data_IF_040016670512
#
_entry.id   IF_040016670512
#
_cell.length_a   1.000
_cell.length_b   1.000
_cell.length_c   1.000
_cell.angle_alpha   90.00
_cell.angle_beta   90.00
_cell.angle_gamma   90.00
#
_symmetry.space_group_name_H-M   'P 1'
#
loop_
_entity.id
_entity.type
_entity.pdbx_description
1 polymer ?
#
# COMPACT_ATOMS: atom_id res chain seq x y z
N UNK A 1 14.39 -7.38 4.21
CA UNK A 1 13.62 -5.87 3.29
C UNK A 1 12.65 -6.23 2.76
N UNK A 2 11.54 -5.85 3.16
CA UNK A 2 10.13 -5.49 2.42
C UNK A 2 9.49 -5.44 1.23
N UNK A 3 9.89 -5.89 0.23
CA UNK A 3 9.42 -6.28 -1.06
C UNK A 3 7.97 -5.49 -1.16
N UNK A 4 7.85 -3.92 -1.85
CA UNK A 4 6.53 -3.29 -2.39
C UNK A 4 6.19 -4.10 -3.73
N UNK A 5 5.19 -4.26 -3.67
CA UNK A 5 4.39 -4.75 -4.32
C UNK A 5 3.68 -3.67 -5.23
N UNK A 6 3.59 -3.15 -6.72
CA UNK A 6 2.45 -2.12 -6.76
C UNK A 6 1.43 -3.00 -8.01
N UNK A 7 0.80 -2.53 -7.78
CA UNK A 7 -0.84 -2.97 -8.67
C UNK A 7 -1.25 -3.96 -7.97
N UNK A 8 -1.18 -4.47 -7.17
CA UNK A 8 -1.15 -6.03 -6.26
C UNK A 8 -1.20 -5.46 -4.78
N UNK A 9 -2.62 -6.14 -4.47
CA UNK A 9 -3.85 -5.51 -3.09
C UNK A 9 -2.64 -7.01 -2.02
N UNK A 10 -2.18 -5.94 -0.98
CA UNK A 10 -1.85 -7.09 0.22
C UNK A 10 -2.52 -6.72 1.27
N UNK A 11 -2.69 -7.56 1.99
CA UNK A 11 -2.85 -7.35 3.58
C UNK A 11 -2.58 -7.28 4.98
N UNK A 12 -2.82 -6.20 5.62
CA UNK A 12 -1.79 -5.95 6.74
C UNK A 12 -2.46 -6.49 7.54
N UNK A 13 -1.38 -7.88 7.83
CA UNK A 13 -1.05 -9.05 8.74
C UNK A 13 -0.57 -7.99 10.00
N UNK A 14 0.38 -6.92 10.59
CA UNK A 14 0.16 -6.02 11.54
C UNK A 14 0.82 -4.52 11.41
N UNK A 15 0.55 -3.92 12.62
CA UNK A 15 0.57 -2.65 12.17
C UNK A 15 -0.44 -1.56 12.57
N UNK A 16 -0.18 -0.75 12.19
CA UNK A 16 -1.47 0.57 11.80
C UNK A 16 -2.54 -0.07 10.60
N UNK A 17 -3.93 -0.37 11.01
CA UNK A 17 -4.88 -0.29 10.12
C UNK A 17 -4.55 -1.83 9.98
N UNK A 18 -4.44 -2.92 11.04
CA UNK A 18 -4.00 -4.67 11.07
C UNK A 18 -5.59 -5.20 10.33
N UNK A 19 -5.29 -5.94 9.75
CA UNK A 19 -6.30 -6.46 8.94
C UNK A 19 -7.30 -5.70 7.63
N UNK A 20 -6.65 -5.03 7.46
CA UNK A 20 -6.86 -3.78 6.19
C UNK A 20 -6.11 -4.54 4.85
N UNK A 21 -6.63 -4.25 3.66
CA UNK A 21 -5.98 -4.26 2.49
C UNK A 21 -4.54 -2.52 2.18
N UNK A 22 -4.29 -3.14 1.73
CA UNK A 22 -3.58 -1.93 0.71
C UNK A 22 -3.09 -2.17 -0.13
N UNK A 23 -3.06 -1.17 -1.47
CA UNK A 23 -2.33 -1.15 -2.65
C UNK A 23 -1.62 0.36 -3.05
N UNK A 24 -0.46 0.06 -3.92
CA UNK A 24 0.35 0.68 -3.95
C UNK A 24 -0.31 1.11 -5.53
N UNK A 25 -0.06 2.25 -6.32
CA UNK A 25 -0.34 2.48 -7.74
C UNK A 25 1.07 3.41 -8.18
N UNK A 26 1.72 2.63 -8.93
CA UNK A 26 2.64 3.93 -9.69
C UNK A 26 2.03 4.74 -10.10
N UNK A 27 2.06 6.46 -10.22
CA UNK A 27 0.65 6.88 -10.84
C UNK A 27 1.96 8.61 -11.31
N UNK A 28 3.51 7.73 -11.35
CA UNK A 28 4.42 9.10 -11.65
C UNK A 28 4.30 9.90 -12.85
N UNK A 29 3.64 9.06 -14.18
CA UNK A 29 3.52 9.33 -15.38
C UNK A 29 2.28 10.16 -15.44
N UNK A 30 1.53 10.54 -14.85
CA UNK A 30 0.02 11.51 -14.04
C UNK A 30 0.25 12.36 -13.21
N UNK A 31 0.68 12.48 -12.26
CA UNK A 31 0.81 12.97 -10.80
C UNK A 31 1.84 13.40 -10.23
N UNK A 32 2.70 12.55 -10.71
CA UNK A 32 4.62 12.67 -10.06
C UNK A 32 5.07 11.95 -9.23
N UNK A 33 4.11 11.12 -8.78
CA UNK A 33 4.18 10.37 -7.86
C UNK A 33 3.81 8.45 -7.22
N UNK A 34 3.14 8.35 -6.15
CA UNK A 34 3.01 7.20 -5.87
C UNK A 34 1.57 7.10 -4.95
N UNK A 35 0.25 6.70 -5.12
CA UNK A 35 -0.28 6.06 -4.12
C UNK A 35 -0.38 5.15 -3.54
N UNK A 36 -0.59 5.09 -2.08
CA UNK A 36 -0.97 4.40 -1.04
C UNK A 36 -2.30 4.33 -0.78
N UNK A 37 -3.11 3.05 -1.55
CA UNK A 37 -4.66 2.91 -1.00
C UNK A 37 -4.80 2.28 0.21
N UNK A 38 -5.19 2.88 1.67
CA UNK A 38 -5.70 1.61 2.55
C UNK A 38 -7.21 1.29 2.79
N UNK A 39 -7.96 0.27 2.41
CA UNK A 39 -9.10 -0.16 2.54
C UNK A 39 -9.48 -1.50 3.05
N UNK A 40 -10.70 -1.07 4.64
CA UNK A 40 -10.92 -2.32 5.29
C UNK A 40 -11.67 -3.79 4.52
N UNK A 41 -11.74 -3.79 3.42
CA UNK A 41 -12.06 -4.72 2.09
C UNK A 41 -11.37 -4.11 0.66
N UNK A 42 -11.93 -5.33 -0.31
CA UNK A 42 -11.24 -5.24 -1.13
C UNK A 42 -12.13 -4.63 -2.52
N UNK A 43 -13.55 -4.17 -1.75
CA UNK A 43 -14.62 -3.15 -2.36
C UNK A 43 -13.91 -1.34 -2.47
N UNK A 44 -13.06 -1.38 -1.06
CA UNK A 44 -12.93 0.24 -1.16
C UNK A 44 -13.69 0.53 -0.72
N UNK A 45 -14.56 0.54 0.24
CA UNK A 45 -15.26 1.36 1.35
C UNK A 45 -14.51 1.62 2.55
N UNK A 46 -14.65 2.76 2.44
CA UNK A 46 -13.82 3.56 4.02
C UNK A 46 -12.99 3.58 4.15
N UNK A 47 -12.04 3.77 2.93
CA UNK A 47 -10.63 3.56 2.73
C UNK A 47 -9.97 5.10 2.79
N UNK A 48 -8.37 5.04 2.77
CA UNK A 48 -8.10 6.26 2.97
C UNK A 48 -6.97 5.91 1.43
N UNK A 49 -7.02 7.48 0.94
CA UNK A 49 -5.42 7.40 0.18
C UNK A 49 -4.72 8.44 0.68
N UNK A 50 -3.07 7.86 0.43
CA UNK A 50 -1.95 8.67 0.86
C UNK A 50 -1.17 8.78 -0.53
N UNK A 51 -0.84 10.08 -1.03
CA UNK A 51 0.23 10.64 -2.30
C UNK A 51 1.61 10.78 -1.66
N UNK A 52 2.46 10.20 -1.99
CA UNK A 52 3.60 10.25 -1.82
C UNK A 52 4.75 10.49 -3.06
N UNK A 53 5.43 11.30 -3.04
CA UNK A 53 6.58 11.86 -4.33
C UNK A 53 7.65 10.54 -4.73
N UNK A 54 7.80 10.02 -3.97
CA UNK A 54 8.77 9.14 -3.66
C UNK A 54 9.01 7.71 -3.20
N UNK A 55 10.04 7.02 -4.12
CA UNK A 55 10.21 5.29 -3.36
C UNK A 55 10.45 5.51 -1.66
N UNK A 56 11.26 6.56 -1.63
CA UNK A 56 12.27 6.46 -0.15
C UNK A 56 10.43 7.08 1.02
N UNK A 57 9.54 7.72 0.17
CA UNK A 57 8.58 8.19 0.86
C UNK A 57 7.37 6.85 1.39
N UNK A 58 7.52 6.33 0.37
CA UNK A 58 6.88 5.13 0.78
C UNK A 58 6.88 3.72 1.52
N UNK A 59 9.03 3.92 2.06
CA UNK A 59 9.44 3.11 2.87
C UNK A 59 9.19 3.45 4.08
N UNK A 60 9.84 5.09 3.95
CA UNK A 60 9.38 5.48 5.63
C UNK A 60 7.82 5.24 6.03
N UNK A 61 7.24 5.75 5.55
CA UNK A 61 5.66 5.44 5.36
C UNK A 61 4.98 4.36 6.17
N UNK A 62 5.39 3.01 5.65
CA UNK A 62 5.88 1.67 5.63
C UNK A 62 6.73 1.71 7.25
N UNK A 63 7.41 2.15 7.44
CA UNK A 63 8.13 2.03 8.97
C UNK A 63 7.72 2.93 9.74
N UNK A 64 7.01 3.97 9.70
CA UNK A 64 6.31 4.80 10.29
C UNK A 64 4.98 3.87 10.91
N UNK A 65 3.87 3.54 10.38
CA UNK A 65 3.13 2.38 9.99
C UNK A 65 3.37 1.51 10.70
N UNK A 66 4.26 0.77 10.99
CA UNK A 66 4.74 -0.56 11.66
C UNK A 66 4.44 -2.31 10.75
N UNK A 67 4.56 -1.67 9.76
CA UNK A 67 4.15 -2.58 8.02
C UNK A 67 4.37 -3.97 8.19
N UNK A 68 3.73 -4.76 8.64
CA UNK A 68 3.86 -5.99 7.77
C UNK A 68 3.05 -6.66 7.27
N UNK A 69 3.29 -6.37 5.95
CA UNK A 69 2.14 -7.21 4.53
C UNK A 69 2.25 -8.31 3.87
N UNK A 70 1.24 -9.10 3.69
CA UNK A 70 0.85 -10.21 3.17
C UNK A 70 0.51 -10.15 1.56
N UNK A 71 1.19 -9.94 0.70
CA UNK A 71 0.79 -9.45 -1.11
C UNK A 71 0.50 -10.55 -1.22
N UNK A 72 -0.94 -10.31 -1.95
CA UNK A 72 -2.45 -11.36 -2.39
C UNK A 72 -1.64 -11.43 -4.18
N UNK A 73 -0.34 -12.18 -4.14
CA UNK A 73 0.00 -12.91 -5.52
C UNK A 73 -0.64 -13.48 -6.09
N UNK A 74 -1.68 -13.11 -7.53
CA UNK A 74 -2.62 -13.87 -8.33
C UNK A 74 -1.20 -14.38 -9.10
N UNK A 75 -0.73 -15.82 -8.84
CA UNK A 75 -0.28 -16.53 -10.26
C UNK A 75 -1.26 -16.50 -11.49
N UNK A 76 -1.04 -16.39 -12.40
CA UNK A 76 -1.38 -16.02 -13.77
C UNK A 76 -1.15 -17.64 -14.32
#
# INVERSE_FOLDING_TARGET
MVEVQFGIFGKIITGHNEGWYVKLEDNTDQSGGFYIYEMPNLEGDNGFDTWLESKEDIKSYFDECNWKIEWLIIEK
#
